data_IF_890462546014
#
_entry.id   IF_890462546014
#
_cell.length_a   1.000
_cell.length_b   1.000
_cell.length_c   1.000
_cell.angle_alpha   90.00
_cell.angle_beta   90.00
_cell.angle_gamma   90.00
#
_symmetry.space_group_name_H-M   'P 1'
#
loop_
_entity.id
_entity.type
_entity.pdbx_description
1 polymer ?
#
# COMPACT_ATOMS: atom_id res chain seq x y z
N UNK A 1 -5.00 -22.75 5.21
CA UNK A 1 -4.44 -21.27 4.81
C UNK A 1 -2.65 -21.21 4.87
N UNK A 2 -2.18 -21.56 4.03
CA UNK A 2 -1.13 -21.77 3.57
C UNK A 2 -0.09 -20.25 3.92
N UNK A 3 0.46 -20.78 4.81
CA UNK A 3 1.69 -20.06 5.64
C UNK A 3 2.44 -19.47 4.14
N UNK A 4 2.72 -17.62 3.88
CA UNK A 4 3.22 -17.81 3.00
C UNK A 4 4.88 -17.01 3.84
N UNK A 5 5.70 -18.28 2.43
CA UNK A 5 7.16 -17.65 2.78
C UNK A 5 7.70 -17.28 1.88
N UNK A 6 8.84 -16.50 1.74
CA UNK A 6 9.21 -15.42 0.58
C UNK A 6 10.00 -16.23 0.56
N UNK A 7 10.79 -16.75 -0.94
CA UNK A 7 11.45 -17.18 -1.89
C UNK A 7 12.29 -17.04 -1.47
N UNK A 8 12.72 -16.16 -0.75
CA UNK A 8 14.39 -15.12 -0.31
C UNK A 8 14.52 -15.48 0.94
N UNK A 9 15.19 -16.18 1.40
CA UNK A 9 15.48 -15.97 2.95
C UNK A 9 16.56 -15.01 3.10
N UNK A 10 16.55 -13.57 4.25
CA UNK A 10 17.62 -12.84 4.59
C UNK A 10 17.78 -13.94 5.93
N UNK A 11 19.35 -14.07 5.73
CA UNK A 11 20.21 -14.36 6.90
C UNK A 11 20.15 -13.77 8.25
N UNK A 12 20.75 -12.43 7.77
CA UNK A 12 20.87 -11.18 8.89
C UNK A 12 19.75 -10.22 8.60
N UNK A 13 19.01 -9.76 8.90
CA UNK A 13 18.40 -9.12 8.64
C UNK A 13 18.37 -7.31 9.28
N UNK A 14 19.16 -7.54 10.55
CA UNK A 14 20.11 -6.23 10.77
C UNK A 14 20.87 -5.81 10.06
N UNK A 15 21.77 -6.65 9.40
CA UNK A 15 22.63 -6.71 8.62
C UNK A 15 22.02 -5.86 7.29
N UNK A 16 20.78 -6.52 7.11
CA UNK A 16 20.28 -6.08 5.28
C UNK A 16 19.94 -4.56 5.77
N UNK A 17 19.21 -4.50 6.79
CA UNK A 17 18.58 -2.90 7.48
C UNK A 17 19.57 -2.00 7.51
N UNK A 18 20.36 -2.13 7.67
CA UNK A 18 21.43 -1.31 7.88
C UNK A 18 22.42 -0.96 6.22
N UNK A 19 22.72 -2.04 5.70
CA UNK A 19 23.07 -2.09 4.53
C UNK A 19 21.68 -1.37 3.31
N UNK A 20 20.69 -1.53 3.59
CA UNK A 20 19.73 -0.93 2.43
C UNK A 20 19.53 0.12 2.97
N UNK A 21 20.06 0.62 3.99
CA UNK A 21 20.02 2.32 4.96
C UNK A 21 21.26 3.09 4.32
N UNK A 22 22.02 2.33 3.91
CA UNK A 22 22.97 2.87 3.20
C UNK A 22 22.94 3.53 2.15
N UNK A 23 22.62 2.47 1.27
CA UNK A 23 22.67 2.50 -0.32
C UNK A 23 21.45 3.75 -0.74
N UNK A 24 20.12 3.75 0.50
CA UNK A 24 19.41 4.68 0.12
C UNK A 24 19.70 6.01 0.38
N UNK A 25 20.87 6.24 1.47
CA UNK A 25 21.71 7.23 1.90
C UNK A 25 22.15 7.95 0.17
N UNK A 26 23.36 6.87 0.42
CA UNK A 26 23.75 7.16 -0.67
C UNK A 26 22.96 8.00 -2.38
N UNK A 27 21.74 6.71 -2.10
CA UNK A 27 21.05 7.51 -3.82
C UNK A 27 20.71 9.06 -3.15
N UNK A 28 19.74 8.72 -1.85
CA UNK A 28 19.38 10.81 -1.74
C UNK A 28 20.50 11.37 -1.91
N UNK A 29 21.62 11.06 -1.97
CA UNK A 29 22.98 12.47 -2.05
C UNK A 29 22.85 12.60 -3.68
N UNK A 30 23.18 11.18 -4.28
CA UNK A 30 23.18 11.56 -5.94
C UNK A 30 21.86 11.72 -6.65
N UNK A 31 20.77 11.88 -6.07
CA UNK A 31 19.33 12.04 -6.82
C UNK A 31 19.00 13.81 -6.33
N UNK A 32 19.78 14.39 -4.86
CA UNK A 32 19.53 15.58 -4.29
C UNK A 32 17.86 15.43 -3.78
N UNK A 33 17.99 14.52 -2.60
CA UNK A 33 16.29 13.74 -2.84
C UNK A 33 16.68 14.03 -0.52
N UNK A 34 15.58 14.37 -0.02
CA UNK A 34 15.38 14.06 1.55
C UNK A 34 14.92 12.48 1.45
N UNK A 35 14.02 11.51 0.71
CA UNK A 35 13.47 10.13 1.14
C UNK A 35 13.53 9.74 -0.13
N UNK A 36 12.92 8.61 0.03
CA UNK A 36 12.60 7.46 -1.33
C UNK A 36 11.22 7.15 -0.10
N UNK A 37 10.88 6.19 -1.05
CA UNK A 37 9.36 5.81 -0.60
C UNK A 37 9.48 4.25 -0.69
N UNK A 38 8.75 3.43 0.60
CA UNK A 38 8.81 2.07 0.79
C UNK A 38 7.17 1.71 0.27
N UNK A 39 7.14 0.88 -0.65
CA UNK A 39 6.03 0.00 -1.06
C UNK A 39 6.29 -1.25 -0.12
N UNK A 40 4.75 -1.40 1.15
CA UNK A 40 4.83 -3.04 0.98
C UNK A 40 4.24 -4.52 0.61
N UNK A 41 3.85 -3.87 -0.79
CA UNK A 41 3.68 -5.18 -1.68
C UNK A 41 3.51 -4.72 -2.90
N UNK A 42 3.64 -5.74 -4.01
CA UNK A 42 3.95 -5.22 -5.49
C UNK A 42 3.52 -6.83 -5.76
N UNK A 43 2.39 -7.15 -6.71
CA UNK A 43 2.47 -8.37 -7.62
C UNK A 43 2.28 -8.02 -9.02
N UNK A 44 3.75 -8.56 -9.59
CA UNK A 44 3.10 -8.15 -11.18
C UNK A 44 2.06 -10.06 -11.50
N UNK A 45 1.60 -9.77 -12.75
CA UNK A 45 0.99 -11.03 -13.78
C UNK A 45 0.46 -10.93 -14.70
N UNK A 46 1.10 -10.83 -15.65
CA UNK A 46 0.93 -10.80 -17.00
C UNK A 46 0.61 -9.76 -17.60
N UNK A 47 1.69 -8.97 -16.93
CA UNK A 47 1.55 -7.45 -17.33
C UNK A 47 0.98 -6.59 -16.15
N UNK A 48 -0.28 -7.13 -15.17
CA UNK A 48 -0.89 -6.18 -14.27
C UNK A 48 -0.30 -6.32 -13.19
N UNK A 49 -0.24 -5.35 -12.37
CA UNK A 49 0.12 -5.27 -11.23
C UNK A 49 -1.07 -5.07 -10.37
N UNK A 50 -0.70 -5.54 -8.80
CA UNK A 50 -1.80 -5.33 -7.76
C UNK A 50 -0.46 -4.69 -6.50
N UNK A 51 -0.88 -3.62 -6.15
CA UNK A 51 0.53 -2.84 -5.27
C UNK A 51 -0.76 -2.53 -3.92
N UNK A 52 0.05 -2.51 -2.97
CA UNK A 52 -0.67 -2.64 -1.69
C UNK A 52 0.24 -1.58 -0.45
N UNK A 53 -0.53 -0.86 0.24
CA UNK A 53 0.14 -0.17 1.28
C UNK A 53 -0.91 -0.54 2.34
N UNK A 54 -0.07 -0.55 3.42
CA UNK A 54 -1.01 -1.06 4.83
C UNK A 54 -0.65 0.14 5.62
N UNK A 55 -1.71 0.38 6.74
CA UNK A 55 -1.70 1.71 7.76
C UNK A 55 -2.23 0.88 8.33
N UNK A 56 -2.10 1.22 9.83
CA UNK A 56 -2.72 1.30 11.20
C UNK A 56 -3.30 2.48 11.39
N UNK A 57 -4.82 2.22 11.89
CA UNK A 57 -5.94 3.19 12.59
C UNK A 57 -5.23 3.82 13.79
N UNK A 58 -4.71 4.88 14.38
CA UNK A 58 -5.28 5.30 14.71
C UNK A 58 -6.40 6.60 15.29
N UNK A 59 -7.27 6.06 16.36
CA UNK A 59 -8.42 6.98 16.16
C UNK A 59 -9.27 7.15 15.48
N UNK A 60 -9.50 5.82 14.63
CA UNK A 60 -10.38 5.61 12.69
C UNK A 60 -9.56 6.62 11.94
N UNK A 61 -8.34 7.20 11.77
CA UNK A 61 -7.85 7.81 11.08
C UNK A 61 -6.49 6.80 10.88
N UNK A 62 -6.51 6.79 9.61
CA UNK A 62 -4.58 6.49 9.21
C UNK A 62 -4.21 7.88 8.33
N UNK A 63 -2.88 7.37 8.44
CA UNK A 63 -1.73 9.07 7.97
C UNK A 63 -0.76 8.44 6.83
N UNK A 64 -1.09 9.46 6.11
CA UNK A 64 0.09 8.55 4.54
C UNK A 64 0.95 10.13 4.64
N UNK A 65 2.47 10.38 4.74
CA UNK A 65 2.94 11.20 3.99
C UNK A 65 2.63 12.17 2.97
N UNK A 66 2.84 13.27 3.17
CA UNK A 66 2.66 13.51 1.38
C UNK A 66 2.96 13.31 0.15
N UNK A 67 4.45 13.33 0.75
CA UNK A 67 5.74 12.51 0.01
C UNK A 67 5.28 11.35 -0.55
N UNK A 68 4.83 10.50 -0.30
CA UNK A 68 4.66 8.90 -0.02
C UNK A 68 3.32 9.34 -1.19
N UNK A 69 2.36 9.65 -0.99
CA UNK A 69 0.94 9.59 -1.67
C UNK A 69 1.34 10.15 -3.25
N UNK A 70 2.09 11.44 -3.03
CA UNK A 70 2.23 11.76 -4.26
C UNK A 70 2.96 10.71 -5.30
N UNK A 71 3.98 10.07 -4.42
CA UNK A 71 4.44 8.86 -5.21
C UNK A 71 3.18 7.97 -6.18
N UNK A 72 2.64 7.36 -5.30
CA UNK A 72 1.75 6.17 -5.08
C UNK A 72 0.92 7.11 -6.44
N UNK A 73 0.44 8.39 -6.62
CA UNK A 73 -0.44 8.83 -7.29
C UNK A 73 0.56 8.83 -8.96
N UNK A 74 1.54 8.95 -8.93
CA UNK A 74 2.18 9.01 -10.37
C UNK A 74 2.62 7.32 -10.58
N UNK A 75 3.14 6.56 -9.70
CA UNK A 75 3.17 5.35 -10.20
C UNK A 75 1.60 4.43 -10.72
N UNK A 76 0.66 4.85 -9.98
CA UNK A 76 -0.86 4.27 -10.53
C UNK A 76 -1.02 4.63 -12.10
N UNK A 77 -1.05 5.96 -11.91
CA UNK A 77 -0.48 6.56 -13.24
C UNK A 77 0.07 6.23 -14.26
N UNK A 78 1.35 5.90 -13.88
CA UNK A 78 1.82 5.00 -14.94
C UNK A 78 1.94 3.33 -15.27
N UNK A 79 1.67 2.54 -13.66
CA UNK A 79 1.23 1.71 -14.24
C UNK A 79 0.20 1.09 -14.41
N UNK A 80 -1.16 1.88 -14.36
CA UNK A 80 -2.74 2.00 -14.85
C UNK A 80 -2.46 2.54 -16.77
N UNK A 81 -1.47 2.44 -17.03
CA UNK A 81 -1.35 3.16 -18.48
C UNK A 81 -2.17 2.20 -19.41
N UNK A 82 -2.12 1.27 -19.30
CA UNK A 82 -3.08 -0.17 -20.01
C UNK A 82 -4.41 -0.48 -19.25
N UNK A 83 -4.62 -0.15 -18.23
CA UNK A 83 -5.59 0.03 -17.43
C UNK A 83 -5.58 -1.77 -16.40
N UNK A 84 -4.01 -1.87 -16.52
CA UNK A 84 -4.05 -3.37 -15.70
C UNK A 84 -3.65 -3.11 -14.37
N UNK A 85 -3.56 -2.14 -13.14
CA UNK A 85 -3.20 -2.23 -12.00
C UNK A 85 -4.21 -1.38 -11.56
N UNK A 86 -4.14 -2.81 -10.09
CA UNK A 86 -4.69 -2.17 -8.86
C UNK A 86 -4.00 -1.52 -7.78
N UNK A 87 -4.15 -0.35 -7.35
CA UNK A 87 -3.07 0.11 -6.19
C UNK A 87 -4.31 0.37 -4.99
N UNK A 88 -3.89 -0.09 -4.05
CA UNK A 88 -5.04 -0.53 -3.06
C UNK A 88 -3.96 0.24 -1.53
N UNK A 89 -4.94 0.96 -1.07
CA UNK A 89 -4.27 1.68 0.29
C UNK A 89 -5.18 0.56 1.40
N UNK A 90 -5.01 -0.29 2.31
CA UNK A 90 -5.35 -0.73 3.47
C UNK A 90 -5.17 0.02 4.88
N UNK A 91 -6.13 0.16 5.66
CA UNK A 91 -6.45 0.48 7.04
C UNK A 91 -6.51 -0.97 7.76
N UNK A 92 -6.71 -0.95 8.81
CA UNK A 92 -6.66 -2.21 10.28
C UNK A 92 -6.09 -1.41 11.39
N UNK A 93 -7.17 -2.30 12.29
CA UNK A 93 -6.95 -2.16 13.71
C UNK A 93 -5.62 -2.63 14.08
N UNK A 94 -4.91 -2.41 15.23
CA UNK A 94 -3.47 -2.88 15.21
C UNK A 94 -3.75 -4.31 16.35
N UNK A 95 -5.40 -4.54 17.19
CA UNK A 95 -5.58 -5.90 17.14
C UNK A 95 -6.76 -7.02 16.32
N UNK A 96 -6.06 -6.81 15.17
CA UNK A 96 -6.64 -7.20 14.22
C UNK A 96 -6.31 -8.90 13.97
N UNK A 97 -7.11 -9.86 13.93
CA UNK A 97 -6.92 -11.56 14.13
C UNK A 97 -6.57 -11.81 12.40
N UNK A 98 -5.98 -12.13 12.15
CA UNK A 98 -5.93 -12.47 10.07
C UNK A 98 -5.90 -13.48 9.90
N UNK A 99 -6.04 -14.33 11.30
CA UNK A 99 -6.12 -15.49 11.16
C UNK A 99 -8.45 -16.18 11.26
N UNK A 100 -8.89 -14.91 11.32
CA UNK A 100 -10.10 -15.28 11.26
C UNK A 100 -10.67 -14.25 10.02
N UNK A 101 -11.63 -15.10 9.20
CA UNK A 101 -11.84 -14.57 8.10
C UNK A 101 -12.75 -13.53 7.80
N UNK A 102 -13.60 -13.32 9.53
CA UNK A 102 -14.86 -12.23 9.10
C UNK A 102 -14.20 -11.24 10.22
N UNK A 103 -13.03 -11.20 10.64
CA UNK A 103 -12.30 -10.00 11.04
C UNK A 103 -11.86 -8.99 9.95
N UNK A 104 -12.71 -7.52 10.36
CA UNK A 104 -12.79 -6.22 9.38
C UNK A 104 -11.37 -5.79 8.75
N UNK A 105 -11.16 -5.40 7.33
CA UNK A 105 -10.33 -4.18 7.49
C UNK A 105 -10.89 -3.07 6.40
N UNK A 106 -10.53 -2.20 5.94
CA UNK A 106 -11.07 -0.70 5.09
C UNK A 106 -9.65 -0.61 4.05
N UNK A 107 -10.16 -0.23 3.22
CA UNK A 107 -9.58 -0.01 1.91
C UNK A 107 -10.19 1.17 1.00
N UNK A 108 -9.15 1.65 0.05
CA UNK A 108 -9.77 2.55 -0.76
C UNK A 108 -8.52 2.56 -2.19
N UNK A 109 -8.83 2.80 -3.50
CA UNK A 109 -7.87 2.67 -4.57
C UNK A 109 -7.17 4.16 -4.86
N UNK A 110 -6.21 3.72 -5.67
CA UNK A 110 -5.63 5.08 -6.07
C UNK A 110 -6.55 5.65 -7.09
N UNK A 111 -7.42 4.94 -7.70
CA UNK A 111 -8.42 5.34 -8.72
C UNK A 111 -9.33 6.26 -8.16
N UNK A 112 -9.67 6.16 -7.23
CA UNK A 112 -10.94 6.52 -6.47
C UNK A 112 -10.40 8.38 -5.69
N UNK A 113 -8.88 7.78 -5.23
CA UNK A 113 -8.18 8.30 -4.69
C UNK A 113 -7.97 9.89 -6.16
N UNK A 114 -7.48 9.77 -6.93
CA UNK A 114 -7.13 10.63 -8.37
C UNK A 114 -8.20 10.86 -8.97
N UNK A 115 -9.36 10.25 -8.73
CA UNK A 115 -11.20 10.97 -9.37
C UNK A 115 -11.54 12.24 -8.48
N UNK A 116 -11.08 12.16 -6.90
CA UNK A 116 -11.30 13.04 -5.89
C UNK A 116 -12.69 12.40 -4.72
N UNK A 117 -12.63 11.45 -4.96
CA UNK A 117 -13.50 10.92 -3.99
C UNK A 117 -13.44 10.28 -3.18
N UNK A 118 -12.10 10.81 -2.53
CA UNK A 118 -11.88 10.32 -0.79
C UNK A 118 -11.42 11.86 -0.56
N UNK A 119 -11.98 11.96 0.75
CA UNK A 119 -12.06 13.40 1.43
C UNK A 119 -10.96 13.05 2.31
N UNK A 120 -9.77 13.57 2.13
CA UNK A 120 -8.59 13.69 2.82
C UNK A 120 -8.56 14.65 3.67
N UNK A 121 -7.60 14.48 5.10
CA UNK A 121 -7.73 16.03 6.29
C UNK A 121 -6.43 16.10 5.79
N UNK A 122 -5.46 17.19 5.20
CA UNK A 122 -4.32 17.55 5.57
C UNK A 122 -3.96 18.23 6.82
N UNK A 123 -2.86 18.11 7.64
CA UNK A 123 -2.67 18.67 8.27
C UNK A 123 -1.87 19.88 8.15
N UNK A 124 -1.55 20.53 9.18
CA UNK A 124 -1.90 22.65 8.76
C UNK A 124 -0.22 22.54 8.96
N UNK A 125 0.90 21.52 9.00
CA UNK A 125 2.36 21.47 8.63
C UNK A 125 2.20 21.04 7.21
N UNK A 126 1.04 20.67 6.17
CA UNK A 126 0.82 19.99 4.83
C UNK A 126 1.66 18.85 4.55
N UNK A 127 2.74 17.66 6.11
CA UNK A 127 3.19 17.24 5.65
C UNK A 127 2.88 15.73 5.55
N UNK A 128 1.36 15.29 6.13
CA UNK A 128 0.60 14.39 5.67
C UNK A 128 -0.48 14.64 5.69
N UNK A 129 -1.24 13.89 4.74
CA UNK A 129 -2.90 13.19 4.75
C UNK A 129 -3.22 12.24 5.68
N UNK A 130 -4.49 13.23 6.32
CA UNK A 130 -5.67 11.97 7.27
C UNK A 130 -6.56 11.36 6.83
N UNK A 131 -6.76 9.97 6.42
CA UNK A 131 -8.19 9.57 5.39
C UNK A 131 -8.79 8.83 6.78
N UNK A 132 -10.09 9.31 6.97
CA UNK A 132 -10.98 8.82 8.16
C UNK A 132 -11.90 7.29 7.59
N UNK A 133 -12.00 6.27 8.50
CA UNK A 133 -12.35 4.96 7.73
C UNK A 133 -13.42 5.00 7.09
N UNK A 134 -14.53 6.45 7.43
CA UNK A 134 -16.16 6.44 6.76
C UNK A 134 -15.24 6.88 4.97
N UNK A 135 -14.57 6.80 4.88
CA UNK A 135 -14.30 7.50 3.50
C UNK A 135 -13.70 5.96 2.61
N UNK A 136 -13.48 4.73 3.09
CA UNK A 136 -12.55 3.53 2.93
C UNK A 136 -14.35 2.69 2.51
N UNK A 137 -13.55 1.31 2.06
CA UNK A 137 -14.46 0.38 1.91
C UNK A 137 -14.47 -0.55 2.97
N UNK A 138 -15.40 -0.84 3.70
CA UNK A 138 -15.38 -1.58 5.13
C UNK A 138 -15.78 -3.46 4.39
N UNK A 139 -14.52 -4.51 4.61
CA UNK A 139 -14.52 -5.73 4.01
C UNK A 139 -13.93 -6.72 5.05
N UNK A 140 -14.44 -7.77 5.03
CA UNK A 140 -13.77 -8.97 5.71
C UNK A 140 -12.48 -9.59 5.49
N UNK A 141 -11.59 -9.97 5.94
CA UNK A 141 -10.98 -11.13 5.31
C UNK A 141 -10.76 -11.96 4.57
N UNK A 142 -12.22 -12.05 4.31
CA UNK A 142 -12.68 -13.56 3.47
C UNK A 142 -13.10 -12.81 2.51
N UNK A 143 -13.45 -11.38 2.06
CA UNK A 143 -13.71 -10.70 0.98
C UNK A 143 -13.16 -10.36 0.45
N UNK A 144 -11.27 -9.75 1.15
CA UNK A 144 -10.17 -9.34 0.85
C UNK A 144 -9.27 -10.43 0.26
N UNK A 145 -9.63 -11.73 0.45
CA UNK A 145 -8.93 -12.88 -0.70
C UNK A 145 -9.29 -12.86 -1.61
N UNK A 146 -11.08 -13.32 -1.88
CA UNK A 146 -11.98 -13.03 -3.04
C UNK A 146 -11.61 -11.58 -3.97
N UNK A 147 -11.49 -10.46 -3.07
CA UNK A 147 -11.06 -9.72 -4.13
C UNK A 147 -9.66 -10.30 -5.20
N UNK A 148 -8.69 -10.12 -4.13
CA UNK A 148 -7.22 -10.67 -4.64
C UNK A 148 -7.43 -11.84 -6.06
N UNK A 149 -8.03 -12.74 -5.53
CA UNK A 149 -8.41 -13.59 -6.79
C UNK A 149 -9.18 -13.01 -7.71
N UNK A 150 -10.19 -11.88 -7.83
CA UNK A 150 -11.14 -11.64 -8.74
C UNK A 150 -9.65 -10.63 -9.62
N UNK A 151 -8.81 -9.51 -8.65
CA UNK A 151 -7.73 -9.18 -9.29
C UNK A 151 -6.76 -10.25 -10.11
N UNK A 152 -6.47 -11.11 -10.06
CA UNK A 152 -5.32 -12.15 -10.72
C UNK A 152 -6.35 -12.73 -11.82
N UNK A 153 -7.35 -13.12 -11.69
CA UNK A 153 -8.32 -13.75 -12.92
C UNK A 153 -8.12 -12.36 -13.90
N UNK A 154 -8.79 -11.52 -13.47
CA UNK A 154 -8.93 -10.15 -14.55
C UNK A 154 -7.88 -9.95 -15.22
N UNK A 155 -6.17 -10.21 -15.04
CA UNK A 155 -4.89 -10.74 -15.79
C UNK A 155 -4.60 -11.16 -16.73
N UNK A 156 -5.33 -12.69 -16.18
CA UNK A 156 -6.03 -13.65 -17.52
C UNK A 156 -6.12 -13.08 -18.25
N UNK A 157 -7.20 -12.36 -18.42
CA UNK A 157 -7.43 -12.18 -20.05
C UNK A 157 -6.97 -11.49 -21.13
#
# INVERSE_FOLDING_TARGET
MSDFKPKHTVFDKEKFAEERAKLGGLAQEGMQTTGGTDIDWVVEHRGGFIVMENKTFSKDWISIPVGQMITFEQMYKKLNSDRKCHFLIFGFNDDVDFKNPDSVTWYFDMEDWNNGKICPNRTISFKKFSVHRREMTKITLKEYRDLMEKYWKEFER
#
